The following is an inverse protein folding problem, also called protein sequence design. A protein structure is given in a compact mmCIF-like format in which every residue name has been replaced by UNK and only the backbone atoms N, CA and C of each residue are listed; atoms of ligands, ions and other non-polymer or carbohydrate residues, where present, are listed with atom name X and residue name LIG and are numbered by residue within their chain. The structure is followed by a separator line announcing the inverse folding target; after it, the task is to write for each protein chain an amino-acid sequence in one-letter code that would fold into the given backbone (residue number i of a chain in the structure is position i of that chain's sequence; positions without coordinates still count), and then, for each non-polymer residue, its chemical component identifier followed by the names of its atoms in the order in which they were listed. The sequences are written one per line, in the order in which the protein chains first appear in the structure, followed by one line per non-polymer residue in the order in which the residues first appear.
data_IF_551227934316
#
_entry.id   IF_551227934316
#
_cell.length_a   1.000
_cell.length_b   1.000
_cell.length_c   1.000
_cell.angle_alpha   90.00
_cell.angle_beta   90.00
_cell.angle_gamma   90.00
#
_symmetry.space_group_name_H-M   'P 1'
#
loop_
_entity.id
_entity.type
_entity.pdbx_description
1 polymer ?
#
# COMPACT_ATOMS: atom_id res chain seq x y z
N UNK A 1 22.45 0.44 -9.97
CA UNK A 1 21.93 -0.77 -10.98
C UNK A 1 21.87 -1.26 -12.06
N UNK A 2 23.22 -1.67 -12.80
CA UNK A 2 23.50 -2.69 -13.60
C UNK A 2 23.62 -4.03 -13.14
N UNK A 3 23.72 -4.50 -11.77
CA UNK A 3 23.41 -5.74 -11.19
C UNK A 3 22.04 -6.39 -11.02
N UNK A 4 21.20 -5.54 -11.19
CA UNK A 4 19.37 -5.74 -11.50
C UNK A 4 18.82 -5.88 -13.11
N UNK A 5 20.05 -6.25 -13.86
CA UNK A 5 19.25 -6.51 -15.55
C UNK A 5 19.12 -8.23 -15.07
N UNK A 6 17.95 -8.45 -15.33
CA UNK A 6 17.73 -10.26 -15.68
C UNK A 6 16.51 -10.65 -14.81
N UNK A 7 16.61 -10.15 -13.52
CA UNK A 7 15.46 -11.05 -12.27
C UNK A 7 14.11 -10.45 -13.08
N UNK A 8 13.32 -11.90 -12.37
CA UNK A 8 12.07 -11.48 -13.16
C UNK A 8 10.79 -10.65 -12.44
N UNK A 9 10.42 -9.87 -13.03
CA UNK A 9 9.17 -9.09 -12.01
C UNK A 9 7.77 -9.52 -12.51
N UNK A 10 6.79 -9.19 -11.83
CA UNK A 10 5.75 -9.53 -11.49
C UNK A 10 5.30 -10.63 -10.16
N UNK A 11 6.50 -10.57 -9.23
CA UNK A 11 6.25 -11.34 -8.65
C UNK A 11 4.68 -11.25 -7.22
N UNK A 12 4.54 -9.73 -7.42
CA UNK A 12 3.11 -9.65 -6.88
C UNK A 12 2.14 -10.34 -7.43
N UNK A 13 2.37 -11.49 -8.54
CA UNK A 13 1.11 -12.06 -9.58
C UNK A 13 1.15 -13.36 -8.16
N UNK A 14 1.88 -13.89 -7.70
CA UNK A 14 1.81 -14.59 -7.12
C UNK A 14 1.54 -14.58 -5.59
N UNK A 15 1.33 -13.42 -4.77
CA UNK A 15 1.03 -12.72 -3.35
C UNK A 15 -0.41 -12.63 -3.97
N UNK A 16 -0.66 -12.20 -5.23
CA UNK A 16 -1.99 -12.34 -5.43
C UNK A 16 -2.71 -13.21 -5.68
N UNK A 17 -2.18 -14.32 -5.95
CA UNK A 17 -3.04 -15.51 -6.16
C UNK A 17 -2.75 -16.88 -4.89
N UNK A 18 -1.78 -16.60 -4.19
CA UNK A 18 -1.77 -17.43 -2.84
C UNK A 18 -2.89 -16.75 -1.82
N UNK A 19 -3.11 -14.86 -1.68
CA UNK A 19 -4.12 -14.59 -1.28
C UNK A 19 -5.68 -14.80 -1.61
N UNK A 20 -5.77 -14.88 -2.81
CA UNK A 20 -7.19 -15.71 -3.05
C UNK A 20 -7.34 -16.80 -2.80
N UNK A 21 -6.38 -17.92 -2.91
CA UNK A 21 -6.70 -19.09 -2.48
C UNK A 21 -6.97 -19.29 -1.23
N UNK A 22 -5.92 -19.10 -0.14
CA UNK A 22 -6.06 -18.60 1.39
C UNK A 22 -7.17 -18.47 1.46
N UNK A 23 -7.42 -16.96 1.32
CA UNK A 23 -9.03 -16.00 1.76
C UNK A 23 -10.32 -17.08 0.67
N UNK A 24 -10.57 -17.81 -0.03
CA UNK A 24 -10.93 -18.93 -0.47
C UNK A 24 -11.05 -20.24 0.55
N UNK A 25 -10.18 -20.93 1.00
CA UNK A 25 -10.10 -22.00 1.72
C UNK A 25 -10.49 -22.15 3.13
N UNK A 26 -9.60 -20.68 3.70
CA UNK A 26 -9.57 -20.02 5.35
C UNK A 26 -10.30 -19.25 5.65
N UNK A 27 -10.67 -18.29 5.14
CA UNK A 27 -11.16 -17.43 5.88
C UNK A 27 -12.97 -17.26 5.74
N UNK A 28 -13.15 -17.17 6.57
CA UNK A 28 -15.22 -17.40 6.97
C UNK A 28 -15.47 -16.34 5.99
N UNK A 29 -16.81 -16.36 4.87
CA UNK A 29 -17.22 -15.56 4.09
C UNK A 29 -17.56 -14.45 4.88
N UNK A 30 -17.57 -13.02 4.66
CA UNK A 30 -17.55 -11.72 5.02
C UNK A 30 -17.64 -10.60 4.48
N UNK A 31 -18.72 -9.82 3.82
CA UNK A 31 -18.60 -9.01 3.11
C UNK A 31 -17.22 -8.13 3.01
N UNK A 32 -17.12 -7.41 4.17
CA UNK A 32 -15.26 -7.17 3.98
C UNK A 32 -14.22 -7.17 3.74
N UNK A 33 -14.42 -8.66 3.98
CA UNK A 33 -12.73 -9.48 3.12
C UNK A 33 -13.48 -9.65 1.61
N UNK A 34 -14.57 -9.80 1.15
CA UNK A 34 -14.59 -10.05 -0.09
C UNK A 34 -14.93 -8.75 -0.55
N UNK A 35 -15.04 -7.52 -0.54
CA UNK A 35 -14.75 -6.18 -1.05
C UNK A 35 -13.03 -5.82 -0.73
N UNK A 36 -12.60 -6.37 0.59
CA UNK A 36 -10.87 -6.33 0.35
C UNK A 36 -10.42 -7.19 -0.62
N UNK A 37 -10.86 -8.17 -1.08
CA UNK A 37 -10.30 -8.97 -1.90
C UNK A 37 -10.56 -8.39 -3.27
N UNK A 38 -11.54 -7.93 -3.54
CA UNK A 38 -12.09 -6.96 -5.05
C UNK A 38 -11.20 -6.06 -5.13
N UNK A 39 -10.95 -5.21 -4.21
CA UNK A 39 -10.08 -4.10 -4.19
C UNK A 39 -8.78 -4.54 -4.38
N UNK A 40 -8.02 -5.65 -3.68
CA UNK A 40 -6.76 -5.98 -4.16
C UNK A 40 -6.52 -6.85 -5.11
N UNK A 41 -7.38 -7.26 -5.76
CA UNK A 41 -7.32 -7.72 -7.00
C UNK A 41 -7.35 -7.09 -8.29
N UNK A 42 -8.78 -5.46 -7.62
CA UNK A 42 -8.63 -4.79 -8.78
C UNK A 42 -7.19 -3.72 -9.16
N UNK A 43 -6.41 -3.43 -8.10
CA UNK A 43 -5.24 -2.59 -8.53
C UNK A 43 -4.40 -3.27 -8.72
N UNK A 44 -4.33 -4.79 -8.48
CA UNK A 44 -3.44 -5.49 -8.93
C UNK A 44 -3.47 -6.01 -10.55
N UNK A 45 -4.96 -5.83 -11.43
CA UNK A 45 -5.07 -6.05 -12.61
C UNK A 45 -4.47 -4.57 -13.07
N UNK A 46 -4.70 -3.69 -12.37
CA UNK A 46 -4.71 -2.60 -13.01
C UNK A 46 -2.93 -1.82 -13.31
N UNK A 47 -1.84 -3.00 -11.98
CA UNK A 47 -0.78 -2.82 -11.86
C UNK A 47 -0.06 -4.25 -13.44
N UNK A 48 -1.03 -5.06 -13.07
CA UNK A 48 -0.53 -6.32 -14.42
C UNK A 48 -0.47 -5.61 -15.44
N UNK A 49 -1.44 -4.99 -16.04
CA UNK A 49 -1.58 -4.07 -17.37
C UNK A 49 -0.37 -3.15 -17.61
N UNK A 50 -0.04 -2.36 -16.54
CA UNK A 50 1.26 -1.85 -16.64
C UNK A 50 2.72 -2.27 -16.91
N UNK A 51 3.03 -3.57 -15.87
CA UNK A 51 4.15 -4.30 -16.09
C UNK A 51 3.94 -5.09 -17.23
N UNK A 52 2.40 -5.87 -17.84
CA UNK A 52 2.50 -6.35 -19.37
C UNK A 52 3.09 -5.28 -20.02
N UNK A 53 2.48 -3.31 -20.34
CA UNK A 53 3.35 -3.11 -21.16
C UNK A 53 4.56 -2.83 -21.17
N UNK A 54 4.94 -2.73 -19.98
CA UNK A 54 6.63 -2.10 -19.84
C UNK A 54 7.37 -3.37 -20.74
N UNK A 55 6.63 -4.86 -20.12
CA UNK A 55 7.38 -6.38 -20.53
C UNK A 55 7.54 -6.01 -22.29
N UNK A 56 6.33 -6.04 -23.24
CA UNK A 56 5.62 -6.28 -24.33
C UNK A 56 6.10 -5.04 -25.41
N UNK A 57 6.85 -3.65 -24.49
CA UNK A 57 7.25 -2.61 -25.39
C UNK A 57 8.27 -2.60 -25.21
N UNK A 58 9.50 -3.20 -24.33
CA UNK A 58 10.79 -3.64 -23.90
C UNK A 58 11.51 -2.52 -23.86
N UNK A 59 10.50 -1.22 -22.72
CA UNK A 59 10.85 -0.11 -22.26
C UNK A 59 10.57 -0.07 -20.79
N UNK A 60 11.14 0.91 -20.42
CA UNK A 60 10.81 1.40 -18.51
C UNK A 60 9.57 1.98 -18.53
N UNK A 61 9.05 2.43 -19.36
CA UNK A 61 7.64 3.27 -19.35
C UNK A 61 6.51 2.20 -19.67
N UNK A 62 5.71 2.23 -18.79
CA UNK A 62 4.00 1.10 -18.29
C UNK A 62 3.22 2.58 -19.54
N UNK A 63 2.40 2.52 -18.82
CA UNK A 63 0.88 3.05 -18.87
C UNK A 63 1.84 4.83 -18.69
N UNK A 64 0.82 5.84 -19.22
CA UNK A 64 1.33 7.20 -18.68
C UNK A 64 0.60 7.13 -17.74
N UNK A 65 1.12 8.22 -16.92
CA UNK A 65 1.11 8.73 -15.25
C UNK A 65 -0.52 8.93 -15.11
N UNK A 66 -1.16 9.57 -16.31
CA UNK A 66 -2.66 10.10 -16.49
C UNK A 66 -4.00 8.97 -16.72
N UNK A 67 -3.05 8.14 -17.40
CA UNK A 67 -3.94 6.96 -17.63
C UNK A 67 -4.01 5.59 -16.54
N UNK A 68 -3.09 5.66 -15.80
CA UNK A 68 -2.80 4.75 -14.85
C UNK A 68 -3.66 5.71 -13.45
N UNK A 69 -3.63 6.82 -13.01
CA UNK A 69 -4.51 7.51 -12.29
C UNK A 69 -6.00 7.12 -12.46
N UNK A 70 -6.50 7.77 -13.49
CA UNK A 70 -7.60 7.79 -14.06
C UNK A 70 -8.42 6.10 -13.69
N UNK A 71 -7.54 5.05 -13.89
CA UNK A 71 -8.03 3.94 -13.96
C UNK A 71 -8.00 3.39 -12.67
N UNK A 72 -7.64 4.09 -11.46
CA UNK A 72 -7.42 3.80 -9.95
C UNK A 72 -8.44 4.71 -9.65
N UNK A 73 -8.43 5.88 -9.47
CA UNK A 73 -9.85 6.76 -9.43
C UNK A 73 -11.08 6.08 -10.14
N UNK A 74 -11.28 5.70 -11.40
CA UNK A 74 -12.27 4.83 -11.91
C UNK A 74 -12.85 4.06 -10.88
N UNK A 75 -11.48 2.97 -10.75
CA UNK A 75 -11.84 1.85 -10.11
C UNK A 75 -12.49 1.55 -8.75
N UNK A 76 -11.91 2.91 -8.18
CA UNK A 76 -12.32 3.20 -6.49
C UNK A 76 -13.59 3.84 -6.53
N UNK A 77 -13.99 4.52 -7.45
CA UNK A 77 -15.34 5.59 -7.09
C UNK A 77 -16.57 4.32 -7.32
N UNK A 78 -16.09 3.24 -7.99
CA UNK A 78 -17.03 1.95 -8.54
C UNK A 78 -17.07 1.10 -7.77
N UNK A 79 -16.14 1.31 -6.74
CA UNK A 79 -15.79 0.22 -5.82
C UNK A 79 -16.70 0.59 -4.47
N UNK A 80 -16.42 2.34 -4.35
CA UNK A 80 -16.83 2.93 -2.88
C UNK A 80 -18.31 3.50 -3.17
N UNK A 81 -18.67 3.04 -4.53
CA UNK A 81 -20.05 3.12 -4.92
C UNK A 81 -21.26 1.79 -4.40
N UNK A 82 -20.41 0.78 -4.97
CA UNK A 82 -21.27 0.02 -4.80
C UNK A 82 -21.34 -0.82 -3.07
N UNK A 83 -20.02 -0.10 -2.32
CA UNK A 83 -19.81 -0.78 -0.74
C UNK A 83 -20.90 0.29 -0.55
N UNK A 84 -21.25 1.57 -0.62
CA UNK A 84 -21.58 2.42 -0.22
C UNK A 84 -23.68 1.83 -0.48
N UNK A 85 -24.12 1.28 -1.66
CA UNK A 85 -25.72 0.75 -1.84
C UNK A 85 -26.00 -0.33 -0.91
N UNK A 86 -25.01 -0.95 -0.21
CA UNK A 86 -25.48 -2.20 0.78
C UNK A 86 -24.94 -1.57 2.16
N UNK A 87 -24.99 -0.33 2.33
CA UNK A 87 -25.43 0.79 3.99
C UNK A 87 -24.47 -0.08 4.75
N UNK A 88 -22.83 -0.42 4.23
CA UNK A 88 -21.70 -0.98 5.17
C UNK A 88 -20.97 -0.39 5.65
N UNK A 89 -20.88 1.08 5.54
CA UNK A 89 -19.81 1.83 5.83
C UNK A 89 -20.50 2.98 6.38
N UNK A 90 -20.68 3.86 7.66
CA UNK A 90 -21.02 4.93 8.23
C UNK A 90 -20.27 6.06 7.55
N UNK A 91 -20.07 7.01 8.13
CA UNK A 91 -19.86 8.64 7.41
C UNK A 91 -18.90 9.00 8.31
N UNK A 92 -18.85 8.13 9.48
CA UNK A 92 -17.58 9.01 10.48
C UNK A 92 -16.10 8.38 10.63
N UNK A 93 -15.37 9.15 10.59
CA UNK A 93 -13.84 8.74 11.17
C UNK A 93 -13.52 8.49 12.29
N UNK A 94 -12.70 7.74 12.74
CA UNK A 94 -12.03 8.15 13.66
C UNK A 94 -10.45 9.02 14.01
N UNK A 95 -10.91 9.78 14.78
CA UNK A 95 -9.30 10.19 14.66
C UNK A 95 -8.33 9.75 16.07
N UNK A 96 -7.18 9.35 15.52
CA UNK A 96 -6.32 8.70 16.28
C UNK A 96 -5.90 9.62 17.47
N UNK A 97 -5.77 9.20 18.81
CA UNK A 97 -5.88 9.82 19.97
C UNK A 97 -7.04 10.48 20.69
N UNK A 98 -7.88 10.66 19.58
CA UNK A 98 -8.79 11.15 20.17
C UNK A 98 -10.23 10.02 20.62
N UNK A 99 -10.94 10.28 21.06
CA UNK A 99 -12.17 9.37 21.40
C UNK A 99 -13.24 9.83 20.66
N UNK A 100 -12.87 10.91 19.71
CA UNK A 100 -14.25 11.48 18.94
C UNK A 100 -14.22 11.09 17.39
N UNK A 101 -15.02 10.52 17.31
CA UNK A 101 -15.47 10.60 15.46
C UNK A 101 -16.01 11.68 14.85
N UNK A 102 -15.54 12.03 13.51
CA UNK A 102 -16.03 13.19 13.08
C UNK A 102 -16.56 12.48 11.63
N UNK A 103 -18.28 13.21 11.63
CA UNK A 103 -18.86 12.62 10.74
C UNK A 103 -18.77 13.37 9.47
N UNK A 104 -18.59 12.71 8.14
CA UNK A 104 -17.91 13.53 7.12
C UNK A 104 -19.30 13.47 6.04
N UNK A 105 -20.41 13.14 5.90
CA UNK A 105 -21.57 12.62 5.51
C UNK A 105 -21.16 12.58 4.07
N UNK A 106 -21.53 13.34 3.33
CA UNK A 106 -21.80 13.26 1.57
C UNK A 106 -19.85 13.08 1.27
N UNK A 107 -18.97 14.08 1.99
CA UNK A 107 -17.66 14.19 1.99
C UNK A 107 -16.76 12.82 2.09
N UNK A 108 -17.67 11.61 2.82
CA UNK A 108 -16.64 10.63 3.38
C UNK A 108 -16.69 9.62 2.06
N UNK A 109 -17.48 9.58 1.20
CA UNK A 109 -16.99 9.29 -0.41
C UNK A 109 -15.53 9.68 -1.12
N UNK A 110 -15.25 10.97 -1.64
CA UNK A 110 -13.95 10.96 -1.94
C UNK A 110 -13.28 11.35 -0.91
N UNK A 111 -13.53 11.27 0.62
CA UNK A 111 -12.84 10.79 1.61
C UNK A 111 -11.67 9.27 1.27
N UNK A 112 -12.61 8.85 1.22
CA UNK A 112 -12.29 6.97 0.92
C UNK A 112 -11.44 6.73 -0.08
N UNK A 113 -12.25 7.29 -1.45
CA UNK A 113 -11.21 7.27 -2.69
C UNK A 113 -10.01 7.81 -2.71
N UNK A 114 -10.03 8.69 -2.31
CA UNK A 114 -8.30 9.91 -1.50
C UNK A 114 -7.45 8.79 -0.52
N UNK A 115 -8.28 7.94 0.01
CA UNK A 115 -7.17 7.24 1.22
C UNK A 115 -7.06 5.72 0.51
N UNK A 116 -7.54 5.26 -0.77
CA UNK A 116 -7.29 4.24 -1.71
C UNK A 116 -6.11 4.51 -3.04
N UNK A 117 -6.78 5.67 -3.71
CA UNK A 117 -5.35 6.30 -4.09
C UNK A 117 -4.10 6.69 -3.97
N UNK A 118 -4.38 7.52 -2.66
CA UNK A 118 -3.25 7.64 -1.75
C UNK A 118 -2.04 6.45 -1.43
N UNK A 119 -3.02 5.37 -0.77
CA UNK A 119 -2.50 4.16 0.04
C UNK A 119 -1.52 3.13 -1.33
N UNK A 120 -2.52 3.09 -2.22
CA UNK A 120 -1.97 2.14 -3.53
C UNK A 120 -0.95 3.17 -4.12
N UNK A 121 -0.83 4.30 -4.17
CA UNK A 121 0.40 5.07 -4.84
C UNK A 121 1.65 5.17 -4.17
N UNK A 122 1.42 5.42 -2.63
CA UNK A 122 2.55 5.04 -1.60
C UNK A 122 3.01 4.23 -1.22
N UNK A 123 2.58 3.09 -1.58
CA UNK A 123 3.26 1.34 -1.53
C UNK A 123 3.93 1.56 -2.80
N UNK A 124 3.65 1.95 -4.21
CA UNK A 124 4.15 1.82 -5.34
C UNK A 124 5.39 2.97 -5.25
N UNK A 125 5.81 3.79 -4.62
CA UNK A 125 6.52 4.61 -4.65
C UNK A 125 7.79 4.09 -3.78
N UNK A 126 7.00 3.31 -2.74
CA UNK A 126 8.22 2.62 -1.68
C UNK A 126 8.55 1.53 -1.95
N UNK A 127 8.02 1.07 -3.13
CA UNK A 127 8.68 -0.08 -4.15
C UNK A 127 10.26 -0.15 -4.76
N UNK A 128 11.27 1.15 -4.47
CA UNK A 128 11.92 1.01 -5.60
C UNK A 128 13.97 0.72 -4.61
N UNK A 129 13.30 -0.28 -3.48
CA UNK A 129 14.74 -0.98 -2.78
C UNK A 129 14.06 -2.49 -2.76
N UNK A 130 14.89 -3.36 -2.58
CA UNK A 130 14.54 -4.58 -2.42
C UNK A 130 13.82 -5.18 -1.12
N UNK A 131 12.65 -5.31 -1.16
CA UNK A 131 12.32 -5.89 0.76
C UNK A 131 11.70 -5.11 1.08
N UNK A 132 11.70 -3.64 0.63
CA UNK A 132 11.48 -2.12 1.51
C UNK A 132 10.37 -2.40 1.61
N UNK A 133 9.51 -2.13 0.54
CA UNK A 133 7.73 -2.29 0.79
C UNK A 133 7.09 -3.14 1.38
N UNK A 134 7.39 -4.59 0.80
CA UNK A 134 7.11 -6.11 1.57
C UNK A 134 7.30 -5.82 2.88
N UNK A 135 8.44 -5.67 3.42
CA UNK A 135 8.74 -5.51 4.99
C UNK A 135 7.60 -4.71 5.51
N UNK A 136 7.08 -3.39 4.80
CA UNK A 136 6.74 -2.23 5.53
C UNK A 136 5.30 -2.86 5.49
N UNK A 137 4.79 -3.23 4.37
CA UNK A 137 3.09 -3.87 4.31
C UNK A 137 3.00 -4.83 5.57
N UNK A 138 4.06 -5.96 5.55
CA UNK A 138 4.20 -6.70 6.75
C UNK A 138 3.72 -6.39 8.18
N UNK A 139 4.66 -5.03 8.74
CA UNK A 139 4.68 -4.45 9.87
C UNK A 139 3.12 -3.49 9.92
N UNK A 140 2.83 -3.20 8.70
CA UNK A 140 1.42 -2.26 8.27
C UNK A 140 0.27 -3.24 8.88
N UNK A 141 0.47 -4.62 7.99
CA UNK A 141 -0.61 -5.41 8.09
C UNK A 141 -0.97 -6.35 9.48
N UNK A 142 0.21 -6.30 10.41
CA UNK A 142 -0.05 -6.99 11.67
C UNK A 142 -0.70 -6.14 12.55
N UNK A 143 -0.35 -4.70 12.30
CA UNK A 143 -0.84 -3.74 13.01
C UNK A 143 -2.14 -3.69 12.82
N UNK A 144 -3.04 -3.87 11.57
CA UNK A 144 -4.09 -3.63 11.90
C UNK A 144 -4.93 -4.94 11.64
N UNK A 145 -4.15 -6.00 11.97
CA UNK A 145 -4.81 -7.53 12.70
C UNK A 145 -5.02 -7.11 13.52
N UNK A 146 -4.21 -6.38 14.60
CA UNK A 146 -4.67 -5.92 15.58
C UNK A 146 -5.85 -5.73 15.74
N UNK A 147 -5.77 -4.67 15.61
CA UNK A 147 -6.70 -3.03 15.44
C UNK A 147 -7.96 -4.06 15.01
N UNK A 148 -7.94 -4.92 14.43
CA UNK A 148 -9.43 -5.68 14.00
C UNK A 148 -9.93 -6.40 14.76
N UNK A 149 -8.76 -7.47 15.35
CA UNK A 149 -8.72 -8.22 16.43
C UNK A 149 -9.75 -7.28 18.08
N UNK A 150 -9.17 -6.12 18.46
CA UNK A 150 -9.40 -5.42 19.31
C UNK A 150 -10.61 -4.91 19.19
N UNK A 151 -11.52 -4.46 17.92
CA UNK A 151 -12.65 -4.12 17.47
C UNK A 151 -13.34 -5.19 17.31
N UNK A 152 -12.96 -6.49 17.47
CA UNK A 152 -13.65 -8.01 17.22
C UNK A 152 -14.40 -8.25 16.03
N UNK A 153 -13.24 -7.92 14.86
CA UNK A 153 -13.54 -8.04 13.36
C UNK A 153 -12.90 -9.17 12.69
N UNK A 154 -13.17 -10.14 13.08
CA UNK A 154 -12.27 -11.92 12.78
C UNK A 154 -11.71 -12.18 11.55
N UNK A 155 -13.38 -11.67 10.62
CA UNK A 155 -12.53 -11.79 9.79
C UNK A 155 -11.76 -11.21 8.86
N UNK A 156 -11.48 -9.81 9.17
CA UNK A 156 -10.63 -8.56 8.50
C UNK A 156 -9.12 -8.83 9.77
N UNK A 157 -9.16 -9.89 10.92
CA UNK A 157 -8.01 -10.50 11.11
C UNK A 157 -7.17 -11.34 9.93
N UNK A 158 -8.42 -11.76 10.13
CA UNK A 158 -7.74 -13.06 9.14
C UNK A 158 -7.27 -12.85 7.69
N UNK A 159 -8.05 -11.73 7.09
CA UNK A 159 -7.45 -11.17 5.97
C UNK A 159 -6.48 -10.73 6.31
N UNK A 160 -6.02 -9.92 6.97
CA UNK A 160 -4.89 -8.61 7.35
C UNK A 160 -3.33 -9.76 7.65
N UNK A 161 -3.88 -11.07 8.65
CA UNK A 161 -2.53 -12.02 8.44
C UNK A 161 -2.13 -12.72 7.17
N UNK A 162 -3.15 -12.54 6.64
CA UNK A 162 -3.16 -13.32 5.35
C UNK A 162 -2.06 -12.75 4.59
N UNK A 163 -2.41 -11.52 4.23
CA UNK A 163 -1.85 -10.76 3.61
C UNK A 163 -0.48 -10.05 4.05
N UNK A 164 -0.40 -10.16 5.33
CA UNK A 164 1.17 -10.18 6.19
C UNK A 164 2.22 -11.43 5.84
N UNK A 165 1.48 -12.56 5.80
CA UNK A 165 2.31 -13.48 5.78
C UNK A 165 2.53 -13.84 4.04
N UNK A 166 1.40 -14.11 3.42
CA UNK A 166 1.83 -13.96 1.95
C UNK A 166 2.90 -13.06 1.63
N UNK A 167 2.94 -11.74 2.03
CA UNK A 167 4.07 -10.53 2.50
C UNK A 167 5.55 -11.21 2.64
N UNK A 168 5.41 -12.11 3.67
CA UNK A 168 6.35 -12.55 4.56
C UNK A 168 6.77 -13.53 3.11
N UNK A 169 6.44 -14.71 2.95
CA UNK A 169 6.80 -15.83 1.96
C UNK A 169 7.41 -15.07 0.50
N UNK A 170 7.04 -13.84 0.02
CA UNK A 170 7.78 -13.25 -0.83
C UNK A 170 8.95 -12.41 -0.44
N UNK A 171 8.61 -12.27 0.53
CA UNK A 171 10.22 -11.15 0.94
C UNK A 171 11.52 -12.15 1.19
N UNK A 172 11.13 -13.23 1.35
CA UNK A 172 12.35 -14.10 1.15
C UNK A 172 13.13 -14.23 0.36
N UNK A 173 12.29 -14.35 -1.11
CA UNK A 173 12.83 -13.89 -2.12
C UNK A 173 13.18 -12.47 -2.96
N UNK A 174 12.45 -11.40 -2.31
CA UNK A 174 12.84 -10.23 -2.78
C UNK A 174 13.86 -9.38 -1.56
N UNK A 175 14.08 -10.31 -0.62
CA UNK A 175 15.20 -9.17 0.55
C UNK A 175 16.95 -9.23 0.06
N UNK A 176 16.88 -8.15 -0.34
CA UNK A 176 18.74 -7.76 -0.64
C UNK A 176 19.33 -8.97 -0.56
N UNK A 177 20.22 -9.45 -1.64
CA UNK A 177 19.60 -8.92 -3.38
C UNK A 177 18.49 -9.52 -3.74
N UNK A 178 17.70 -8.96 -4.16
CA UNK A 178 16.21 -9.45 -4.68
C UNK A 178 16.39 -10.58 -5.68
N UNK A 179 15.92 -12.09 -5.55
CA UNK A 179 15.51 -12.31 -7.04
C UNK A 179 14.20 -12.63 -7.59
N UNK A 180 13.08 -11.91 -7.02
CA UNK A 180 11.98 -11.52 -7.36
C UNK A 180 11.69 -10.05 -7.69
N UNK A 181 11.12 -9.12 -8.04
CA UNK A 181 10.88 -7.86 -8.25
C UNK A 181 8.77 -8.10 -7.88
N UNK A 182 8.85 -7.15 -7.19
CA UNK A 182 7.54 -7.14 -6.68
C UNK A 182 6.16 -6.29 -8.01
N UNK A 183 6.67 -5.40 -8.47
CA UNK A 183 6.06 -4.96 -9.66
C UNK A 183 5.11 -3.97 -9.24
N UNK A 184 4.36 -3.38 -10.35
CA UNK A 184 2.99 -2.41 -10.11
C UNK A 184 1.68 -3.38 -9.96
N UNK A 185 2.04 -4.96 -10.79
CA UNK A 185 1.06 -5.69 -10.08
C UNK A 185 0.66 -5.95 -8.37
N UNK A 186 1.80 -5.80 -7.44
CA UNK A 186 2.08 -6.42 -5.98
C UNK A 186 2.01 -4.80 -5.73
N UNK A 187 2.50 -3.87 -6.00
CA UNK A 187 2.98 -3.00 -5.13
C UNK A 187 1.22 -2.22 -5.09
N UNK A 188 0.73 -2.31 -6.17
CA UNK A 188 -0.76 -1.68 -6.29
C UNK A 188 -1.83 -2.19 -5.45
N UNK A 189 -1.64 -4.07 -5.38
CA UNK A 189 -2.22 -4.69 -4.75
C UNK A 189 -2.52 -4.38 -3.59
N UNK A 190 -1.15 -4.52 -3.04
CA UNK A 190 -0.74 -4.15 -1.45
C UNK A 190 -0.84 -3.19 -0.81
N UNK A 191 -1.04 -2.17 -1.52
CA UNK A 191 -1.84 -0.89 -1.19
C UNK A 191 -2.96 -0.74 -1.19
N UNK A 192 -4.04 -1.49 -2.08
CA UNK A 192 -5.06 -1.77 -2.25
C UNK A 192 -5.98 -2.05 -0.42
N UNK A 193 -5.01 -3.39 -0.81
CA UNK A 193 -4.99 -4.40 0.60
C UNK A 193 -5.27 -3.49 1.82
N UNK A 194 -4.10 -2.93 2.13
CA UNK A 194 -3.59 -1.71 3.11
C UNK A 194 -4.93 -0.84 2.93
N UNK A 195 -5.45 -0.24 2.33
CA UNK A 195 -6.45 0.75 2.50
C UNK A 195 -7.63 -0.04 2.73
N UNK A 196 -7.82 -0.76 1.86
CA UNK A 196 -9.51 -1.92 2.34
C UNK A 196 -9.39 -2.20 3.52
N UNK A 197 -8.37 -2.57 4.48
CA UNK A 197 -8.07 -2.63 5.54
C UNK A 197 -8.46 -1.22 6.67
N UNK A 198 -7.82 -0.57 6.56
CA UNK A 198 -8.19 0.54 6.84
C UNK A 198 -9.08 1.28 6.82
N UNK A 199 -10.25 0.85 5.65
CA UNK A 199 -11.52 1.48 5.69
C UNK A 199 -12.68 0.55 6.32
N UNK A 200 -12.35 -0.75 6.10
CA UNK A 200 -12.90 -1.59 6.70
C UNK A 200 -13.30 -1.88 8.47
N UNK A 201 -11.65 -1.54 8.79
CA UNK A 201 -11.92 -1.10 10.02
C UNK A 201 -12.20 0.04 10.72
N UNK A 202 -12.52 1.19 10.10
CA UNK A 202 -12.48 2.61 10.27
C UNK A 202 -11.62 3.79 11.02
N UNK A 203 -10.58 2.78 10.04
CA UNK A 203 -9.08 2.97 11.29
C UNK A 203 -8.72 3.91 9.70
N UNK A 204 -9.21 4.83 9.16
CA UNK A 204 -8.42 5.52 7.54
C UNK A 204 -7.35 6.66 8.16
N UNK A 205 -7.75 6.93 9.17
CA UNK A 205 -6.48 7.68 10.03
C UNK A 205 -5.19 7.48 10.61
N UNK A 206 -5.52 5.99 10.81
CA UNK A 206 -4.36 5.53 11.68
C UNK A 206 -3.39 5.19 10.46
N UNK A 207 -3.82 5.04 9.15
CA UNK A 207 -2.81 4.85 7.97
C UNK A 207 -2.01 5.64 7.68
N UNK A 208 -2.08 6.84 7.96
CA UNK A 208 -0.94 8.24 8.37
C UNK A 208 0.02 7.96 9.47
N UNK A 209 -0.13 7.20 10.13
CA UNK A 209 0.86 6.94 11.03
C UNK A 209 1.40 5.37 11.13
N UNK A 210 0.30 4.50 11.07
CA UNK A 210 0.92 2.87 11.10
C UNK A 210 1.93 3.07 9.88
N UNK A 211 0.92 3.21 8.50
CA UNK A 211 1.84 3.43 7.57
C UNK A 211 2.55 4.59 6.89
N UNK A 212 2.74 5.16 8.22
CA UNK A 212 3.98 6.76 7.85
C UNK A 212 5.29 6.72 7.38
N UNK A 213 6.03 5.49 6.95
CA UNK A 213 7.02 5.47 6.27
C UNK A 213 6.27 5.54 4.41
N UNK A 214 5.34 5.09 4.25
CA UNK A 214 4.86 5.24 3.17
C UNK A 214 4.08 6.49 3.11
N UNK A 215 3.44 7.01 3.71
CA UNK A 215 3.29 8.72 3.78
C UNK A 215 4.63 9.14 3.95
N UNK A 216 5.79 8.93 4.43
CA UNK A 216 6.94 10.56 4.33
C UNK A 216 7.37 10.09 2.61
N UNK A 217 7.16 8.76 1.68
CA UNK A 217 8.04 8.63 1.05
C UNK A 217 7.24 9.64 0.24
N UNK A 218 5.73 9.53 -0.08
CA UNK A 218 4.92 9.69 -1.00
C UNK A 218 5.26 11.79 -0.19
N UNK A 219 5.08 11.82 0.73
CA UNK A 219 5.57 13.41 1.25
C UNK A 219 6.60 14.14 0.32
N UNK A 220 7.45 13.34 0.67
CA UNK A 220 9.13 13.63 -0.11
C UNK A 220 8.96 13.95 -1.68
N UNK A 221 7.83 13.20 -2.48
CA UNK A 221 8.20 13.21 -3.54
C UNK A 221 6.95 14.64 -4.02
N UNK A 222 5.88 14.56 -3.45
CA UNK A 222 5.18 16.01 -3.54
C UNK A 222 6.14 16.76 -3.12
N UNK A 223 6.82 17.25 -2.18
CA UNK A 223 7.56 18.45 -1.67
C UNK A 223 8.38 18.44 -2.25
N UNK A 224 9.33 17.31 -3.22
CA UNK A 224 10.10 17.60 -4.48
C UNK A 224 9.73 18.48 -5.24
N UNK A 225 8.72 17.83 -6.04
CA UNK A 225 8.04 17.98 -7.43
C UNK A 225 7.56 19.81 -7.34
N UNK A 226 7.23 19.48 -5.91
CA UNK A 226 6.47 21.42 -5.69
C UNK A 226 7.61 22.24 -5.74
N UNK A 227 9.23 22.30 -4.70
CA UNK A 227 10.13 22.91 -4.93
C UNK A 227 10.60 23.06 -6.40
N UNK A 228 10.71 22.04 -7.25
CA UNK A 228 11.36 22.13 -8.72
C UNK A 228 10.10 23.41 -9.50
N UNK A 229 9.02 23.07 -9.29
CA UNK A 229 8.10 23.69 -10.03
C UNK A 229 8.03 24.90 -9.69
N UNK A 230 7.92 25.50 -8.50
CA UNK A 230 7.90 26.97 -7.96
C UNK A 230 9.04 27.43 -7.91
N UNK A 231 10.22 26.45 -7.51
CA UNK A 231 11.99 27.29 -7.06
C UNK A 231 13.17 26.66 -8.13
N UNK A 232 12.74 25.94 -9.17
CA UNK A 232 13.71 25.80 -9.88
C UNK A 232 14.70 24.37 -8.85
N UNK A 233 14.25 24.58 -7.72
CA UNK A 233 15.63 23.78 -6.79
C UNK A 233 15.01 22.37 -6.05
N UNK A 234 15.99 21.78 -5.96
CA UNK A 234 15.64 19.83 -5.73
C UNK A 234 15.75 20.47 -3.65
N UNK A 235 14.93 19.78 -2.95
CA UNK A 235 15.05 19.68 -1.36
C UNK A 235 15.86 18.84 -1.11
N UNK A 236 15.54 17.70 -1.86
CA UNK A 236 16.19 16.27 -1.08
C UNK A 236 17.43 16.12 -2.86
N UNK A 237 18.57 15.44 -2.53
CA UNK A 237 19.12 14.92 -3.60
C UNK A 237 17.99 14.06 -4.80
N UNK A 238 17.25 12.98 -4.44
CA UNK A 238 16.86 12.04 -5.02
C UNK A 238 15.47 12.35 -4.52
N UNK A 239 14.25 12.23 -4.81
CA UNK A 239 12.85 11.72 -4.52
C UNK A 239 12.46 10.41 -5.21
N UNK A 240 11.71 9.24 -4.54
CA UNK A 240 11.59 9.38 -3.13
C UNK A 240 12.84 9.49 -1.85
N UNK A 241 12.01 9.48 -0.65
CA UNK A 241 13.27 9.38 0.16
C UNK A 241 14.34 8.69 0.69
N UNK A 242 13.97 7.37 0.17
CA UNK A 242 15.14 5.94 0.03
C UNK A 242 16.67 6.47 -0.60
N UNK A 243 15.85 6.53 -1.86
CA UNK A 243 17.34 7.53 -3.08
C UNK A 243 17.68 8.25 -2.66
N UNK A 244 17.36 9.44 -1.75
CA UNK A 244 17.95 10.83 -1.30
C UNK A 244 19.28 9.71 -0.33
N UNK A 245 18.81 9.03 0.65
CA UNK A 245 19.38 8.25 1.46
C UNK A 245 20.61 6.96 0.59
N UNK A 246 20.29 6.52 -0.40
CA UNK A 246 21.03 5.97 -1.43
C UNK A 246 22.69 6.86 -1.78
N UNK A 247 21.95 8.21 -2.19
CA UNK A 247 22.77 9.10 -2.36
C UNK A 247 23.33 9.96 -1.58
N UNK A 248 23.12 9.24 -0.15
CA UNK A 248 24.22 10.03 1.00
C UNK A 248 24.81 8.70 1.20
N UNK A 249 25.36 7.75 0.48
CA UNK A 249 26.32 6.69 0.65
C UNK A 249 25.94 5.30 1.50
N UNK A 250 24.21 5.34 1.98
CA UNK A 250 24.13 4.73 2.96
C UNK A 250 23.96 3.24 2.10
N UNK A 251 24.14 1.72 2.66
CA UNK A 251 24.18 0.45 1.93
C UNK A 251 22.46 0.32 1.71
N UNK A 252 21.86 0.37 0.85
CA UNK A 252 20.55 -0.33 0.75
C UNK A 252 19.98 -1.57 1.72
N UNK A 253 20.80 -2.64 2.02
CA UNK A 253 20.42 -3.62 3.24
C UNK A 253 20.03 -2.31 4.11
N UNK A 254 20.87 -1.62 4.77
CA UNK A 254 21.17 -0.35 5.87
C UNK A 254 19.59 0.41 6.01
N UNK A 255 19.33 0.84 4.70
CA UNK A 255 18.03 1.54 4.12
C UNK A 255 16.65 1.10 4.88
N UNK A 256 17.03 -0.44 4.77
CA UNK A 256 16.00 -1.13 4.86
C UNK A 256 15.52 -1.31 5.91
N UNK A 257 16.31 -2.01 6.66
CA UNK A 257 16.19 -2.26 7.64
C UNK A 257 16.31 -0.72 9.02
N UNK A 258 16.58 0.06 8.48
CA UNK A 258 16.21 1.36 9.58
C UNK A 258 14.81 1.96 8.71
N UNK A 259 14.13 1.88 7.99
CA UNK A 259 13.11 2.11 7.30
C UNK A 259 11.91 1.14 8.17
N UNK A 260 12.42 -0.17 8.15
CA UNK A 260 11.34 -1.25 8.84
C UNK A 260 11.48 -0.58 10.88
N UNK A 261 12.37 -0.69 11.03
CA UNK A 261 12.35 0.12 12.69
C UNK A 261 11.31 1.15 11.97
N UNK A 262 11.65 2.65 11.65
CA UNK A 262 10.85 3.19 11.58
C UNK A 262 9.06 3.02 11.30
N UNK A 263 9.06 2.00 11.04
CA UNK A 263 7.84 1.31 10.48
C UNK A 263 6.93 0.54 11.83
N UNK A 264 8.36 0.12 12.69
CA UNK A 264 7.68 -1.02 13.52
C UNK A 264 7.31 0.63 14.91
N UNK A 265 7.99 1.14 14.78
CA UNK A 265 7.99 2.64 15.69
C UNK A 265 6.67 3.29 15.64
N UNK A 266 6.06 3.42 14.39
CA UNK A 266 5.21 3.80 13.78
C UNK A 266 3.81 3.02 13.96
N UNK A 267 4.11 1.66 13.63
CA UNK A 267 3.05 1.15 14.15
C UNK A 267 2.76 0.96 15.43
N UNK A 268 3.70 0.95 16.46
CA UNK A 268 3.55 0.44 17.46
C UNK A 268 2.97 2.19 18.31
N UNK A 269 3.30 3.35 18.29
CA UNK A 269 2.55 4.40 18.24
C UNK A 269 1.12 4.59 17.81
N UNK A 270 0.78 4.02 16.31
CA UNK A 270 -0.47 4.11 15.63
C UNK A 270 -1.35 2.85 16.86
N UNK A 271 -0.84 1.67 17.02
CA UNK A 271 -1.72 0.93 17.54
C UNK A 271 -1.83 1.49 19.39
N UNK A 272 -0.86 2.24 19.53
CA UNK A 272 -0.94 2.96 21.13
C UNK A 272 -1.78 4.18 21.30
N UNK A 273 -2.51 4.57 19.76
CA UNK A 273 -3.49 5.75 19.65
C UNK A 273 -4.92 5.27 19.78
N UNK A 274 -5.29 3.82 19.90
CA UNK A 274 -6.45 3.78 19.63
C UNK A 274 -7.15 4.02 20.85
#
# INVERSE_FOLDING_TARGET
HQHKTGTPTMGGAIIILTLIIIVLLLVPYNKYVLWSLIITIGFGLIGLVDDLIKCLKKRSLGLLTLQKLFLQIGFALIVVYFIQQNNDLGTQIYVPFLKNSIDLGIMFVPFVVLVMISSVNAVNLTDGLDGLAAGLIIIAMLSFALIAYVQNIGPMVLFSLTVAFTSLGFLVYNFFPAQIFLGDVGSLALGGALASVAIFTRTELFLLIIGGVFAIETLSVIVQVISVKFRGKTIFKMSPIHHHFELCNWKEPKIIIRFWIAGIILAIIGIASI
#
